data_IF_674389443677
#
_entry.id   IF_674389443677
#
_cell.length_a   1.000
_cell.length_b   1.000
_cell.length_c   1.000
_cell.angle_alpha   90.00
_cell.angle_beta   90.00
_cell.angle_gamma   90.00
#
_symmetry.space_group_name_H-M   'P 1'
#
loop_
_entity.id
_entity.type
_entity.pdbx_description
1 polymer ?
#
# COMPACT_ATOMS: atom_id res chain seq x y z
N UNK A 1 -5.92 -14.59 -38.51
CA UNK A 1 -6.16 -13.30 -37.99
C UNK A 1 -6.81 -11.98 -39.02
N UNK A 2 -8.00 -11.61 -38.71
CA UNK A 2 -8.30 -10.20 -39.46
C UNK A 2 -7.78 -9.07 -39.43
N UNK A 3 -7.17 -8.42 -40.46
CA UNK A 3 -6.31 -7.28 -40.21
C UNK A 3 -7.12 -6.13 -39.57
N UNK A 4 -8.67 -6.27 -39.61
CA UNK A 4 -9.59 -5.41 -38.42
C UNK A 4 -9.62 -5.63 -36.90
N UNK A 5 -9.36 -6.61 -36.85
CA UNK A 5 -9.09 -6.81 -35.13
C UNK A 5 -7.83 -6.39 -34.09
N UNK A 6 -6.78 -6.67 -35.74
CA UNK A 6 -5.85 -6.59 -35.15
C UNK A 6 -5.83 -4.37 -34.62
N UNK A 7 -6.10 -4.08 -35.86
CA UNK A 7 -6.26 -2.54 -35.64
C UNK A 7 -7.04 -1.98 -34.13
N UNK A 8 -8.12 -2.92 -34.22
CA UNK A 8 -9.15 -2.26 -33.54
C UNK A 8 -8.10 -2.57 -32.19
N UNK A 9 -7.95 -3.50 -31.79
CA UNK A 9 -6.87 -3.67 -30.80
C UNK A 9 -5.86 -2.95 -30.33
N UNK A 10 -4.85 -1.99 -31.32
CA UNK A 10 -4.38 -1.53 -31.41
C UNK A 10 -4.48 0.05 -30.80
N UNK A 11 -5.90 0.48 -31.54
CA UNK A 11 -6.30 1.53 -31.06
C UNK A 11 -6.73 1.21 -29.69
N UNK A 12 -7.94 0.44 -29.01
CA UNK A 12 -8.22 0.49 -27.42
C UNK A 12 -6.94 0.41 -26.54
N UNK A 13 -5.38 -0.30 -27.16
CA UNK A 13 -4.48 0.32 -25.99
C UNK A 13 -3.80 1.45 -25.96
N UNK A 14 -3.89 2.32 -27.39
CA UNK A 14 -3.26 3.11 -27.02
C UNK A 14 -4.12 4.72 -26.76
N UNK A 15 -5.29 4.16 -26.08
CA UNK A 15 -5.97 5.29 -25.31
C UNK A 15 -6.69 4.83 -24.02
N UNK A 16 -5.56 3.87 -23.60
CA UNK A 16 -6.09 3.47 -21.94
C UNK A 16 -4.98 4.43 -21.23
N UNK A 17 -5.29 5.31 -20.89
CA UNK A 17 -4.79 6.50 -19.97
C UNK A 17 -4.60 5.29 -18.66
N UNK A 18 -3.39 6.02 -17.45
CA UNK A 18 -3.50 5.29 -16.53
C UNK A 18 -4.28 6.32 -15.64
N UNK A 19 -5.21 5.54 -15.13
CA UNK A 19 -6.44 5.94 -14.17
C UNK A 19 -5.63 6.65 -12.41
N UNK A 20 -5.13 7.46 -12.35
CA UNK A 20 -4.49 7.81 -10.67
C UNK A 20 -5.20 6.91 -9.58
N UNK A 21 -4.37 5.73 -9.34
CA UNK A 21 -5.11 5.12 -7.89
C UNK A 21 -5.77 5.91 -6.97
N UNK A 22 -6.82 5.74 -6.37
CA UNK A 22 -7.46 6.93 -5.19
C UNK A 22 -6.31 6.91 -3.61
N UNK A 23 -5.81 6.04 -4.05
CA UNK A 23 -4.63 5.35 -3.26
C UNK A 23 -3.21 5.30 -3.44
N UNK A 24 -2.14 6.06 -3.12
CA UNK A 24 -1.26 6.22 -3.84
C UNK A 24 0.14 5.64 -2.49
N UNK A 25 0.93 4.71 -2.50
CA UNK A 25 2.09 4.21 -1.91
C UNK A 25 3.79 4.88 -2.80
N UNK A 26 4.35 5.33 -1.35
CA UNK A 26 5.63 5.61 -1.78
C UNK A 26 6.95 4.76 -0.62
N UNK A 27 7.83 4.37 -1.44
CA UNK A 27 8.12 3.58 -2.32
C UNK A 27 7.10 2.80 -2.72
N UNK A 28 6.52 2.76 -3.92
CA UNK A 28 5.61 1.08 -4.74
C UNK A 28 6.88 -0.09 -5.02
N UNK A 29 6.76 -1.01 -3.97
CA UNK A 29 7.28 -2.36 -4.18
C UNK A 29 8.62 -1.90 -3.01
N UNK A 30 8.67 -1.64 -2.09
CA UNK A 30 10.38 -1.83 -1.45
C UNK A 30 10.46 -2.94 -0.84
N UNK A 31 11.27 -3.86 -1.28
CA UNK A 31 11.79 -5.06 -0.59
C UNK A 31 12.42 -4.32 0.58
N UNK A 32 12.37 -4.42 1.74
CA UNK A 32 13.50 -3.89 3.36
C UNK A 32 13.71 -5.30 3.84
N UNK A 33 15.16 -4.91 3.83
CA UNK A 33 16.32 -5.91 4.53
C UNK A 33 17.07 -5.26 5.54
N UNK A 34 17.00 -5.29 6.79
CA UNK A 34 17.85 -4.90 8.36
C UNK A 34 18.28 -3.89 8.41
N UNK A 35 17.08 -2.68 7.79
CA UNK A 35 16.80 -1.30 8.10
C UNK A 35 15.92 -0.11 8.43
N UNK A 36 15.93 -0.05 8.76
CA UNK A 36 14.48 1.33 9.20
C UNK A 36 14.03 1.91 7.97
N UNK A 37 12.97 1.84 7.63
CA UNK A 37 12.19 2.28 6.54
C UNK A 37 11.62 2.91 6.78
N UNK A 38 10.68 4.01 5.72
CA UNK A 38 9.20 4.90 6.21
C UNK A 38 8.72 4.69 4.78
N UNK A 39 7.75 4.24 4.97
CA UNK A 39 6.41 3.99 3.64
C UNK A 39 5.86 4.88 3.88
N UNK A 40 5.18 5.78 2.65
CA UNK A 40 4.16 6.78 3.22
C UNK A 40 2.89 5.90 2.01
N UNK A 41 1.96 6.09 2.28
CA UNK A 41 0.39 6.14 1.80
C UNK A 41 0.00 7.19 2.04
N UNK A 42 -0.93 7.60 0.87
CA UNK A 42 -1.80 8.95 0.30
C UNK A 42 -3.06 8.53 0.09
N UNK A 43 -3.91 9.30 -0.01
CA UNK A 43 -5.23 9.14 -0.29
C UNK A 43 -5.99 10.74 -0.70
N UNK A 44 -7.16 10.28 -1.70
CA UNK A 44 -7.78 11.61 -2.28
C UNK A 44 -9.11 11.41 -1.92
N UNK A 45 -9.59 10.71 -1.88
CA UNK A 45 -10.57 9.72 -2.22
C UNK A 45 -12.45 9.88 -0.64
N UNK A 46 -11.24 10.72 0.34
CA UNK A 46 -11.75 10.83 1.83
C UNK A 46 -12.35 9.89 2.05
N UNK A 47 -11.64 8.88 2.08
CA UNK A 47 -11.70 7.12 2.95
C UNK A 47 -11.44 7.58 4.59
N UNK A 48 -12.06 7.13 5.12
CA UNK A 48 -11.98 7.43 6.74
C UNK A 48 -11.11 6.04 6.88
N UNK A 49 -11.09 5.36 6.94
CA UNK A 49 -10.41 4.03 7.19
C UNK A 49 -9.05 4.21 6.36
N UNK A 50 -8.31 3.95 6.22
CA UNK A 50 -6.88 3.23 5.90
C UNK A 50 -6.41 2.07 6.70
N UNK A 51 -5.60 1.12 5.94
CA UNK A 51 -4.74 -0.08 6.49
C UNK A 51 -3.51 -0.35 5.52
N UNK A 52 -2.74 -1.30 6.55
CA UNK A 52 -1.12 -1.73 5.65
C UNK A 52 -1.83 -2.95 5.60
N UNK A 53 -1.26 -3.44 4.93
CA UNK A 53 -1.15 -5.17 5.13
C UNK A 53 0.72 -5.76 4.31
N UNK A 54 0.92 -6.48 5.29
CA UNK A 54 2.22 -7.35 4.56
C UNK A 54 1.65 -8.84 3.68
N UNK A 55 2.45 -9.01 2.62
CA UNK A 55 2.62 -10.19 2.06
C UNK A 55 3.63 -11.01 2.28
N UNK A 56 3.40 -11.80 2.30
CA UNK A 56 4.79 -12.92 2.25
C UNK A 56 4.61 -13.79 1.26
N UNK A 57 5.60 -14.52 0.67
CA UNK A 57 5.56 -15.49 -0.35
C UNK A 57 5.17 -16.29 0.37
N UNK A 58 3.97 -17.12 -0.41
CA UNK A 58 3.14 -18.35 -0.32
C UNK A 58 1.82 -18.25 0.35
N UNK A 59 1.77 -16.50 1.10
CA UNK A 59 0.78 -16.59 2.31
C UNK A 59 -0.15 -15.30 1.75
N UNK A 60 -1.17 -14.78 2.38
CA UNK A 60 -1.87 -13.97 2.00
C UNK A 60 -2.07 -12.94 2.65
N UNK A 61 -2.65 -12.02 2.54
CA UNK A 61 -2.29 -10.27 2.83
C UNK A 61 -2.81 -10.81 4.50
N UNK A 62 -1.84 -10.11 5.16
CA UNK A 62 -2.10 -9.71 6.64
C UNK A 62 -1.82 -8.12 7.34
N UNK A 63 -2.97 -8.36 8.19
CA UNK A 63 -3.18 -7.10 8.49
C UNK A 63 -1.67 -6.49 9.48
N UNK A 64 -1.25 -5.07 9.27
CA UNK A 64 -0.60 -4.59 10.24
C UNK A 64 -0.99 -3.66 11.22
N UNK A 65 -1.73 -2.87 10.34
CA UNK A 65 -2.02 -2.08 11.53
C UNK A 65 -3.15 -1.22 10.44
N UNK A 66 -4.28 -0.60 11.32
CA UNK A 66 -5.31 0.33 10.28
C UNK A 66 -5.77 1.67 11.35
N UNK A 67 -6.41 2.55 10.35
CA UNK A 67 -7.03 3.46 11.19
C UNK A 67 -8.43 3.85 11.12
N UNK A 68 -9.04 4.45 11.75
CA UNK A 68 -11.01 4.98 11.37
C UNK A 68 -10.91 6.49 11.40
N UNK A 69 -9.62 7.15 10.90
CA UNK A 69 -9.46 8.67 11.28
C UNK A 69 -9.22 9.67 11.99
N UNK A 70 -8.68 10.97 11.79
CA UNK A 70 -8.66 11.52 12.96
C UNK A 70 -9.50 12.24 13.36
N UNK A 71 -9.84 12.64 14.97
CA UNK A 71 -8.92 12.97 15.80
C UNK A 71 -8.82 11.83 16.51
N UNK A 72 -9.94 11.01 17.00
CA UNK A 72 -10.04 9.61 17.41
C UNK A 72 -10.36 8.49 16.63
N UNK A 73 -9.55 7.73 16.52
CA UNK A 73 -9.46 6.42 15.54
C UNK A 73 -7.77 6.23 15.63
N UNK A 74 -7.39 6.29 16.88
CA UNK A 74 -6.13 5.60 17.53
C UNK A 74 -5.62 4.50 16.39
N UNK A 75 -4.48 4.56 16.07
CA UNK A 75 -3.96 2.99 15.09
C UNK A 75 -4.20 1.85 15.83
N UNK A 76 -5.23 1.28 15.27
CA UNK A 76 -5.25 -0.35 15.60
C UNK A 76 -4.40 -1.33 15.07
N UNK A 77 -4.14 -2.18 15.76
CA UNK A 77 -2.98 -3.17 15.35
C UNK A 77 -4.05 -3.98 14.50
N UNK A 78 -3.39 -5.13 14.22
CA UNK A 78 -3.31 -6.29 12.68
C UNK A 78 -2.98 -7.08 13.44
N UNK A 79 -2.92 -8.23 12.58
CA UNK A 79 -2.56 -9.36 13.07
C UNK A 79 -0.81 -9.65 13.28
N UNK A 80 0.03 -8.68 12.62
CA UNK A 80 1.57 -8.75 13.56
C UNK A 80 1.79 -7.03 13.42
N UNK A 81 1.46 -6.19 13.98
CA UNK A 81 1.77 -5.09 14.44
C UNK A 81 3.38 -4.99 14.86
N UNK A 82 3.65 -5.86 15.49
CA UNK A 82 5.30 -5.72 16.00
C UNK A 82 6.24 -5.36 14.98
N UNK A 83 7.17 -4.67 15.50
CA UNK A 83 8.47 -4.16 14.32
C UNK A 83 7.58 -3.12 13.35
N UNK A 84 6.60 -2.91 13.69
CA UNK A 84 5.93 -1.61 13.07
C UNK A 84 5.74 0.02 13.75
N UNK A 85 5.49 0.80 13.55
CA UNK A 85 5.02 2.01 13.75
C UNK A 85 3.91 3.01 13.08
N UNK A 86 3.12 3.06 13.43
CA UNK A 86 2.08 4.00 12.18
C UNK A 86 2.16 5.10 13.16
N UNK A 87 1.15 6.74 12.32
CA UNK A 87 0.95 7.31 12.48
C UNK A 87 -0.10 7.79 11.82
N UNK A 88 -1.47 8.77 12.48
CA UNK A 88 -2.25 9.35 11.26
C UNK A 88 -3.14 10.36 11.50
N UNK A 89 -2.24 11.27 11.10
CA UNK A 89 -2.12 13.14 11.31
C UNK A 89 -3.28 13.85 10.73
N UNK A 90 -3.91 12.87 9.26
CA UNK A 90 -4.83 13.83 8.60
C UNK A 90 -5.82 12.51 7.84
N UNK A 91 -6.88 12.79 6.79
CA UNK A 91 -7.18 11.81 6.29
C UNK A 91 -6.49 10.69 5.17
N UNK A 92 -5.93 12.14 5.17
CA UNK A 92 -4.95 12.09 3.65
C UNK A 92 -4.22 11.22 3.32
N UNK A 93 -3.17 11.29 4.74
CA UNK A 93 -1.97 9.88 5.12
C UNK A 93 -1.97 9.35 5.86
N UNK A 94 -1.46 7.86 5.76
CA UNK A 94 -1.02 7.03 6.80
C UNK A 94 0.01 6.39 6.50
N UNK A 95 1.25 6.98 7.34
CA UNK A 95 2.66 6.67 7.15
C UNK A 95 2.87 5.23 7.95
N UNK A 96 3.98 4.29 7.42
CA UNK A 96 4.31 2.83 7.90
C UNK A 96 5.65 3.29 8.24
N UNK A 97 6.21 2.99 9.18
CA UNK A 97 7.27 2.63 9.60
C UNK A 97 7.75 1.36 9.91
N UNK A 98 8.71 0.83 9.06
CA UNK A 98 9.24 -0.50 9.09
C UNK A 98 10.60 -0.07 10.58
N UNK A 99 10.58 -0.53 11.91
CA UNK A 99 11.60 -0.42 12.67
C UNK A 99 12.37 -1.91 12.56
N UNK A 100 13.64 -1.22 12.07
CA UNK A 100 14.79 -1.73 11.94
C UNK A 100 14.81 -3.56 12.66
N UNK A 101 14.53 -4.14 11.32
CA UNK A 101 14.09 -5.60 11.80
C UNK A 101 15.77 -6.45 11.34
N UNK A 102 15.73 -7.65 12.94
CA UNK A 102 17.05 -8.50 12.42
C UNK A 102 16.41 -9.31 11.38
N UNK A 103 15.36 -9.34 10.43
CA UNK A 103 14.40 -10.55 9.53
C UNK A 103 15.40 -10.45 8.28
N UNK A 104 16.08 -10.91 7.92
CA UNK A 104 16.24 -12.00 6.41
C UNK A 104 15.78 -11.94 5.62
N UNK A 105 14.25 -11.72 5.95
CA UNK A 105 13.15 -12.38 5.09
C UNK A 105 12.63 -10.75 4.45
N UNK A 106 12.20 -11.13 3.23
CA UNK A 106 11.90 -10.11 2.09
C UNK A 106 10.18 -9.71 2.13
N UNK A 107 9.90 -8.85 2.52
CA UNK A 107 7.97 -9.42 2.41
C UNK A 107 7.75 -7.54 1.32
N UNK A 108 6.38 -7.35 1.05
CA UNK A 108 5.89 -7.02 0.50
C UNK A 108 4.99 -5.87 0.97
N UNK A 109 4.67 -4.94 1.13
CA UNK A 109 4.08 -4.13 1.99
C UNK A 109 2.82 -3.38 0.94
N UNK A 110 1.79 -3.56 1.25
CA UNK A 110 0.46 -2.88 1.02
C UNK A 110 -0.02 -1.84 1.66
N UNK A 111 -0.82 -0.57 1.00
CA UNK A 111 -1.83 0.26 1.86
C UNK A 111 -3.00 0.05 0.81
N UNK A 112 -3.84 0.38 1.50
CA UNK A 112 -5.59 0.86 1.32
C UNK A 112 -6.27 1.59 1.97
#
# INVERSE_FOLDING_TARGET
>A
LRPCLLGCVVFCLLQAGAVPAGVTQDPRFQVVRGQRVKLKCTQDLDHNSMYWYRQDPGHGLRLIHYSRGPPKGDTEKGDMPDWYSVSRSSKEKFPLTLESANHSQTSVDFCA
#
